data_IF_942601821612
#
_entry.id   IF_942601821612
#
_cell.length_a   1.000
_cell.length_b   1.000
_cell.length_c   1.000
_cell.angle_alpha   90.00
_cell.angle_beta   90.00
_cell.angle_gamma   90.00
#
_symmetry.space_group_name_H-M   'P 1'
#
loop_
_entity.id
_entity.type
_entity.pdbx_description
1 polymer ?
#
# COMPACT_ATOMS: atom_id res chain seq x y z
N UNK A 1 -2.23 -26.85 23.61
CA UNK A 1 -3.10 -26.69 22.54
C UNK A 1 -2.89 -26.28 21.32
N UNK A 2 -2.95 -26.79 20.00
CA UNK A 2 -2.87 -26.23 19.01
C UNK A 2 -3.94 -25.19 18.92
N UNK A 3 -3.40 -24.32 18.97
CA UNK A 3 -4.23 -22.66 18.66
C UNK A 3 -4.41 -22.54 17.39
N UNK A 4 -6.02 -22.51 16.83
CA UNK A 4 -6.79 -23.11 15.65
C UNK A 4 -5.86 -21.51 15.05
N UNK A 5 -4.98 -21.23 14.32
CA UNK A 5 -4.44 -21.02 13.32
C UNK A 5 -5.39 -20.16 12.65
N UNK A 6 -5.68 -18.56 12.50
CA UNK A 6 -6.69 -17.83 10.97
C UNK A 6 -6.57 -18.28 9.62
N UNK A 7 -7.29 -18.57 9.32
CA UNK A 7 -7.25 -19.04 7.69
C UNK A 7 -8.10 -17.65 7.19
N UNK A 8 -7.66 -17.26 5.83
CA UNK A 8 -7.84 -17.11 4.80
C UNK A 8 -9.26 -16.39 4.93
N UNK A 9 -10.11 -17.29 4.57
CA UNK A 9 -11.66 -16.99 4.29
C UNK A 9 -11.96 -16.13 6.05
N UNK A 10 -11.49 -16.91 7.17
CA UNK A 10 -12.00 -16.32 8.38
C UNK A 10 -11.64 -14.78 8.22
N UNK A 11 -10.29 -14.71 7.74
CA UNK A 11 -9.71 -12.99 7.80
C UNK A 11 -10.77 -12.01 6.68
N UNK A 12 -10.87 -12.71 5.85
CA UNK A 12 -11.77 -12.23 4.82
C UNK A 12 -13.18 -11.77 5.30
N UNK A 13 -13.95 -13.02 5.66
CA UNK A 13 -15.36 -12.85 6.40
C UNK A 13 -14.91 -11.49 7.48
N UNK A 14 -14.28 -11.69 8.29
CA UNK A 14 -13.93 -10.49 9.57
C UNK A 14 -13.81 -9.11 8.65
N UNK A 15 -13.15 -9.00 7.23
CA UNK A 15 -13.11 -7.80 6.66
C UNK A 15 -14.37 -7.11 5.99
N UNK A 16 -15.31 -8.32 5.84
CA UNK A 16 -16.46 -8.26 4.88
C UNK A 16 -17.44 -7.67 6.07
N UNK A 17 -17.45 -7.80 7.05
CA UNK A 17 -18.26 -6.88 8.34
C UNK A 17 -17.92 -6.05 8.49
N UNK A 18 -16.49 -5.33 8.06
CA UNK A 18 -15.97 -4.14 8.75
C UNK A 18 -16.91 -3.49 7.80
N UNK A 19 -17.16 -3.51 6.06
CA UNK A 19 -17.70 -2.82 5.08
C UNK A 19 -19.23 -2.77 5.35
N UNK A 20 -19.88 -3.98 6.26
CA UNK A 20 -21.18 -3.78 5.89
C UNK A 20 -21.69 -2.55 7.46
N UNK A 21 -20.21 -2.85 8.73
CA UNK A 21 -20.48 -1.70 9.67
C UNK A 21 -20.70 -0.04 8.90
N UNK A 22 -19.85 0.12 7.82
CA UNK A 22 -19.67 0.97 7.30
C UNK A 22 -20.66 1.30 6.21
N UNK A 23 -21.31 0.41 5.92
CA UNK A 23 -22.58 0.66 4.51
C UNK A 23 -23.76 1.49 5.45
N UNK A 24 -24.46 2.40 4.62
CA UNK A 24 -25.36 3.35 5.40
C UNK A 24 -24.92 4.23 5.15
N UNK A 25 -23.43 4.93 6.13
CA UNK A 25 -23.07 5.86 6.53
C UNK A 25 -22.52 6.68 5.36
N UNK A 26 -21.62 5.76 3.74
CA UNK A 26 -21.06 6.60 3.07
C UNK A 26 -21.09 5.78 1.45
N UNK A 27 -20.72 6.23 0.51
CA UNK A 27 -20.87 5.16 -0.45
C UNK A 27 -19.36 4.11 -0.64
N UNK A 28 -19.39 2.78 -1.31
CA UNK A 28 -18.84 1.70 -1.37
C UNK A 28 -17.55 2.39 -1.57
N UNK A 29 -17.21 2.88 -2.77
CA UNK A 29 -15.69 3.85 -2.52
C UNK A 29 -14.89 4.12 -1.82
N UNK A 30 -15.73 5.09 -1.08
CA UNK A 30 -15.14 5.66 0.53
C UNK A 30 -14.71 4.60 1.39
N UNK A 31 -15.19 3.30 1.73
CA UNK A 31 -15.02 2.52 2.42
C UNK A 31 -13.50 2.09 3.01
N UNK A 32 -12.92 1.54 1.52
CA UNK A 32 -11.54 1.18 1.13
C UNK A 32 -10.43 1.74 2.12
N UNK A 33 -10.33 3.53 2.09
CA UNK A 33 -9.58 3.70 3.16
C UNK A 33 -9.71 3.66 4.46
N UNK A 34 -11.08 3.89 5.09
CA UNK A 34 -11.19 3.42 6.55
C UNK A 34 -10.61 2.15 7.08
N UNK A 35 -11.17 1.00 6.52
CA UNK A 35 -10.86 -0.42 6.36
C UNK A 35 -9.18 -0.63 6.67
N UNK A 36 -8.86 -0.05 5.52
CA UNK A 36 -7.05 -0.23 5.14
C UNK A 36 -6.33 0.58 6.47
N UNK A 37 -6.80 1.79 6.33
CA UNK A 37 -6.71 2.15 7.74
C UNK A 37 -6.12 1.79 9.16
N UNK A 38 -7.99 1.00 9.67
CA UNK A 38 -8.11 0.25 10.70
C UNK A 38 -7.41 -0.75 11.21
N UNK A 39 -7.05 -1.75 9.71
CA UNK A 39 -6.74 -2.68 9.74
C UNK A 39 -5.38 -2.55 10.05
N UNK A 40 -4.63 -1.35 9.07
CA UNK A 40 -3.05 -1.27 9.08
C UNK A 40 -2.83 -0.32 10.79
N UNK A 41 -3.40 0.07 11.72
CA UNK A 41 -3.25 0.39 12.50
C UNK A 41 -3.81 -0.71 13.46
N UNK A 42 -4.54 -1.96 13.72
CA UNK A 42 -4.74 -2.71 14.49
C UNK A 42 -3.22 -3.95 14.35
N UNK A 43 -3.05 -4.18 12.71
CA UNK A 43 -1.98 -4.91 12.88
C UNK A 43 -0.54 -4.04 13.25
N UNK A 44 -0.67 -2.92 13.22
CA UNK A 44 0.76 -2.14 13.80
C UNK A 44 0.81 -2.27 15.25
N UNK A 45 -0.28 -2.27 15.71
CA UNK A 45 -0.49 -2.73 17.51
C UNK A 45 -0.41 -3.26 18.05
N UNK A 46 -0.73 -4.55 17.40
CA UNK A 46 -0.74 -6.21 17.74
C UNK A 46 1.10 -6.69 17.86
N UNK A 47 1.54 -5.96 16.33
CA UNK A 47 3.04 -6.40 16.54
C UNK A 47 3.68 -6.02 17.61
N UNK A 48 3.66 -4.45 18.10
CA UNK A 48 4.27 -3.77 18.89
C UNK A 48 3.84 -4.38 20.22
N UNK A 49 2.39 -4.66 20.31
CA UNK A 49 2.01 -4.79 21.86
C UNK A 49 2.81 -6.50 21.89
N UNK A 50 3.03 -7.34 21.69
CA UNK A 50 4.04 -8.71 20.73
C UNK A 50 5.46 -8.01 21.27
N UNK A 51 6.02 -7.32 20.44
CA UNK A 51 7.15 -7.29 20.45
C UNK A 51 7.38 -6.58 21.67
N UNK A 52 6.76 -5.58 22.44
CA UNK A 52 6.60 -4.87 23.80
C UNK A 52 6.54 -6.15 24.91
N UNK A 53 5.91 -6.82 25.02
CA UNK A 53 6.14 -7.96 25.50
C UNK A 53 7.57 -9.15 25.57
N UNK A 54 7.89 -9.58 24.70
CA UNK A 54 9.10 -9.67 24.75
C UNK A 54 10.41 -9.08 25.48
N UNK A 55 10.53 -7.84 24.88
CA UNK A 55 11.44 -7.00 25.68
C UNK A 55 11.18 -6.87 27.18
N UNK A 56 9.88 -7.23 27.39
CA UNK A 56 9.58 -7.43 29.06
C UNK A 56 9.92 -8.62 29.26
N UNK A 57 9.84 -9.74 28.57
CA UNK A 57 10.04 -11.07 29.52
C UNK A 57 12.13 -11.00 29.63
N UNK A 58 12.17 -10.63 28.18
CA UNK A 58 13.83 -10.04 28.19
C UNK A 58 14.52 -9.65 29.03
N UNK A 59 13.74 -8.31 29.74
CA UNK A 59 14.17 -7.36 30.51
C UNK A 59 13.88 -7.27 31.59
N UNK A 60 13.48 -8.47 32.41
CA UNK A 60 12.70 -8.51 33.53
C UNK A 60 13.38 -8.33 35.06
N UNK A 61 14.29 -8.45 34.55
CA UNK A 61 15.90 -8.08 35.64
C UNK A 61 15.89 -6.64 36.12
N UNK A 62 15.53 -5.58 35.11
CA UNK A 62 16.00 -4.39 35.10
C UNK A 62 14.82 -4.23 36.24
N UNK A 63 15.04 -2.77 36.73
CA UNK A 63 14.31 -1.97 37.17
C UNK A 63 12.73 -1.43 36.62
N UNK A 64 11.67 -0.94 37.18
CA UNK A 64 10.84 -0.70 36.40
C UNK A 64 11.11 1.03 35.47
N UNK A 65 11.98 1.66 35.87
CA UNK A 65 12.65 2.66 35.35
C UNK A 65 13.44 2.75 34.40
N UNK A 66 14.37 2.01 34.39
CA UNK A 66 15.42 1.23 33.31
C UNK A 66 14.27 0.13 32.11
N UNK A 67 13.81 -0.16 32.49
CA UNK A 67 12.81 -1.26 31.58
C UNK A 67 12.06 -0.17 31.06
N UNK A 68 11.26 1.03 31.52
CA UNK A 68 10.64 1.72 31.16
C UNK A 68 11.21 2.74 29.83
N UNK A 69 12.48 3.09 30.12
CA UNK A 69 12.81 3.40 28.66
C UNK A 69 13.57 2.48 27.34
N UNK A 70 13.93 1.50 27.71
CA UNK A 70 13.82 0.19 27.08
C UNK A 70 12.59 0.56 26.08
N UNK A 71 11.27 0.21 27.06
CA UNK A 71 10.21 0.11 26.31
C UNK A 71 9.69 1.67 25.25
N UNK A 72 10.29 2.66 25.81
CA UNK A 72 9.42 3.82 24.75
C UNK A 72 10.81 4.27 24.09
N UNK A 73 11.75 3.50 24.38
CA UNK A 73 13.12 3.76 23.27
C UNK A 73 12.60 2.99 21.35
N UNK A 74 12.13 3.80 20.58
CA UNK A 74 11.84 3.28 19.10
C UNK A 74 13.01 1.97 18.92
N UNK A 75 14.20 2.73 18.70
CA UNK A 75 15.18 1.81 18.74
C UNK A 75 15.19 0.03 19.32
N UNK A 76 14.69 -0.08 19.94
CA UNK A 76 14.48 -1.55 20.96
C UNK A 76 13.70 -2.46 20.31
N UNK A 77 12.98 -1.73 19.42
CA UNK A 77 12.01 -2.82 18.48
C UNK A 77 12.64 -3.19 17.04
N UNK A 78 13.62 -2.68 16.53
CA UNK A 78 14.05 -3.26 15.86
C UNK A 78 13.08 -3.26 14.29
N UNK A 79 12.89 -3.84 13.57
CA UNK A 79 12.28 -3.91 12.51
C UNK A 79 10.80 -3.90 12.46
N UNK A 80 10.21 -4.10 13.96
CA UNK A 80 8.97 -3.25 14.07
C UNK A 80 8.49 -2.10 14.21
N UNK A 81 7.74 -1.96 13.66
CA UNK A 81 6.95 -0.56 13.54
C UNK A 81 6.87 0.23 15.04
N UNK A 82 7.49 1.10 15.70
CA UNK A 82 6.92 1.80 17.17
C UNK A 82 5.61 2.58 16.92
N UNK A 83 4.83 2.06 18.08
CA UNK A 83 3.46 2.44 17.99
C UNK A 83 3.43 3.42 19.73
N UNK A 84 4.10 4.77 19.25
CA UNK A 84 3.77 5.71 20.21
C UNK A 84 2.18 5.55 20.97
N UNK A 85 2.79 6.30 22.44
CA UNK A 85 1.61 6.19 23.63
C UNK A 85 0.27 6.53 22.84
N UNK A 86 0.28 7.83 21.93
CA UNK A 86 -0.99 8.17 21.49
C UNK A 86 -2.12 7.30 20.43
N UNK A 87 -1.26 6.05 19.75
CA UNK A 87 -1.26 5.32 18.99
C UNK A 87 -1.74 3.92 19.72
N UNK A 88 -1.66 3.52 20.87
CA UNK A 88 -1.45 2.28 21.24
C UNK A 88 -2.88 2.22 21.25
N UNK A 89 -3.68 0.87 20.69
CA UNK A 89 -4.74 -0.21 20.86
C UNK A 89 -5.48 -0.53 22.09
N UNK A 90 -4.06 -0.93 23.21
CA UNK A 90 -4.71 -1.53 24.40
C UNK A 90 -4.09 -0.63 25.63
N UNK A 91 -3.44 0.23 26.05
CA UNK A 91 -3.07 1.66 26.69
C UNK A 91 -2.97 2.42 26.53
N UNK A 92 -3.99 3.20 27.44
CA UNK A 92 -4.00 4.97 27.43
C UNK A 92 -2.64 5.35 27.78
N UNK A 93 -2.55 6.34 28.31
CA UNK A 93 -1.41 7.19 28.48
C UNK A 93 -1.73 8.84 29.28
N UNK A 94 -1.02 9.26 29.98
CA UNK A 94 -1.32 10.20 30.71
C UNK A 94 -0.13 11.45 30.16
N UNK A 95 -0.24 12.35 29.73
CA UNK A 95 0.57 13.50 29.17
C UNK A 95 1.38 14.50 30.12
N UNK A 96 2.18 15.19 29.55
CA UNK A 96 3.16 16.26 30.31
C UNK A 96 2.11 16.50 31.24
N UNK A 97 1.01 17.17 30.51
CA UNK A 97 -0.07 18.45 31.31
C UNK A 97 -0.81 17.60 32.38
N UNK A 98 -0.80 16.36 32.68
CA UNK A 98 -1.55 15.21 33.40
C UNK A 98 -2.83 15.02 33.01
N UNK A 99 -2.85 15.15 31.83
CA UNK A 99 -4.27 14.93 30.97
C UNK A 99 -3.99 13.39 30.49
N UNK A 100 -5.29 12.78 30.94
CA UNK A 100 -5.50 11.25 30.27
C UNK A 100 -5.96 11.30 29.30
N UNK A 101 -5.17 10.45 28.21
CA UNK A 101 -5.26 9.87 26.71
C UNK A 101 -5.82 8.21 27.02
N UNK A 102 -7.51 8.30 26.19
CA UNK A 102 -7.44 6.90 26.79
C UNK A 102 -6.91 6.13 25.12
N UNK A 103 -6.48 4.35 25.56
CA UNK A 103 -6.83 4.16 24.32
C UNK A 103 -7.45 3.79 23.43
N UNK A 104 -6.91 3.42 21.96
CA UNK A 104 -8.22 3.09 21.18
C UNK A 104 -9.66 2.84 20.93
N UNK A 105 -9.12 1.40 21.65
CA UNK A 105 -10.55 0.44 22.01
C UNK A 105 -11.53 1.80 23.05
N UNK A 106 -10.99 2.41 23.71
CA UNK A 106 -11.88 3.12 24.53
C UNK A 106 -12.14 4.12 24.21
N UNK A 107 -12.52 4.80 22.69
CA UNK A 107 -12.14 6.08 22.16
C UNK A 107 -14.03 6.13 22.53
N UNK A 108 -14.70 7.19 22.89
CA UNK A 108 -16.03 7.83 22.83
C UNK A 108 -16.71 8.86 22.20
N UNK A 109 -15.68 9.84 21.77
CA UNK A 109 -15.98 11.07 21.43
C UNK A 109 -15.08 11.52 20.83
N UNK A 110 -14.83 12.79 19.82
CA UNK A 110 -14.37 12.94 18.43
C UNK A 110 -13.56 11.86 17.79
N UNK A 111 -14.00 10.46 18.07
CA UNK A 111 -13.47 9.29 17.34
C UNK A 111 -12.26 9.17 16.01
N UNK A 112 -13.09 10.00 15.04
CA UNK A 112 -12.23 9.82 13.82
C UNK A 112 -11.34 11.49 14.01
N UNK A 113 -10.99 12.16 14.79
CA UNK A 113 -10.00 12.96 15.09
C UNK A 113 -9.22 12.68 16.19
N UNK A 114 -9.42 11.59 17.03
CA UNK A 114 -8.84 10.53 17.34
C UNK A 114 -7.67 9.80 16.69
N UNK A 115 -8.40 9.10 15.60
CA UNK A 115 -7.82 7.83 15.10
C UNK A 115 -6.91 8.58 13.95
N UNK A 116 -7.11 10.13 13.52
CA UNK A 116 -6.00 11.04 12.98
C UNK A 116 -5.22 10.98 13.61
N UNK A 117 -5.47 11.38 14.47
CA UNK A 117 -3.81 11.60 15.42
C UNK A 117 -2.95 10.66 15.67
N UNK A 118 -3.80 9.43 15.74
CA UNK A 118 -3.08 8.09 16.07
C UNK A 118 -2.17 7.70 14.88
N UNK A 119 -2.94 7.82 13.74
CA UNK A 119 -1.91 7.61 11.99
C UNK A 119 -0.86 8.75 12.25
N UNK A 120 -1.17 9.51 12.55
CA UNK A 120 0.35 10.93 12.11
C UNK A 120 1.15 10.69 13.67
N UNK A 121 0.81 10.06 14.82
CA UNK A 121 1.56 10.11 15.66
C UNK A 121 2.45 8.69 15.67
N UNK A 122 1.96 7.81 14.96
CA UNK A 122 2.63 6.41 14.02
C UNK A 122 3.85 7.22 12.68
N UNK A 123 3.42 7.54 11.54
CA UNK A 123 4.01 8.49 10.85
C UNK A 123 5.26 9.07 11.08
N UNK A 124 4.85 9.85 12.26
CA UNK A 124 6.02 10.75 12.93
C UNK A 124 7.06 10.32 13.29
N UNK A 125 7.22 8.58 13.80
CA UNK A 125 7.50 7.86 14.46
C UNK A 125 8.15 6.75 13.68
N UNK A 126 8.08 6.40 12.56
CA UNK A 126 8.54 5.70 11.45
C UNK A 126 8.33 6.04 10.22
N UNK A 127 10.21 6.73 10.02
CA UNK A 127 10.69 7.19 8.80
C UNK A 127 10.20 6.88 7.34
N UNK A 128 9.80 5.37 7.00
CA UNK A 128 9.31 4.84 5.68
C UNK A 128 7.60 5.00 5.50
N UNK A 129 6.90 6.04 6.62
CA UNK A 129 5.59 6.14 6.75
C UNK A 129 5.23 7.41 6.15
N UNK A 130 5.79 8.31 6.16
CA UNK A 130 6.25 9.73 6.14
C UNK A 130 5.37 9.43 4.33
N UNK A 131 4.07 11.05 4.70
CA UNK A 131 3.08 11.15 3.78
C UNK A 131 2.29 9.85 3.45
N UNK A 132 2.49 8.26 3.68
CA UNK A 132 1.60 7.48 3.63
C UNK A 132 0.14 7.51 4.23
N UNK A 133 0.09 7.58 5.72
CA UNK A 133 -1.38 7.40 6.67
C UNK A 133 -2.10 8.94 6.75
N UNK A 134 -1.31 9.71 7.05
CA UNK A 134 -2.09 11.44 7.73
C UNK A 134 -2.65 12.02 6.27
N UNK A 135 -1.54 11.44 5.12
CA UNK A 135 -2.09 12.61 4.49
C UNK A 135 -3.80 11.83 3.14
N UNK A 136 -3.53 10.66 3.65
CA UNK A 136 -4.03 9.88 2.74
C UNK A 136 -5.72 8.73 3.22
N UNK A 137 -5.74 8.87 4.61
CA UNK A 137 -6.56 8.65 5.72
C UNK A 137 -7.02 9.29 6.61
N UNK A 138 -8.11 10.01 6.34
CA UNK A 138 -8.90 11.11 7.30
C UNK A 138 -10.29 10.53 7.74
N UNK A 139 -10.04 9.85 8.58
CA UNK A 139 -11.29 9.80 9.53
C UNK A 139 -12.44 10.30 9.88
N UNK A 140 -12.11 11.62 9.57
CA UNK A 140 -12.49 12.83 10.07
C UNK A 140 -13.08 13.91 9.06
N UNK A 141 -12.67 13.37 7.36
CA UNK A 141 -13.61 13.30 6.62
C UNK A 141 -15.12 13.38 6.35
N UNK A 142 -15.88 14.53 5.62
CA UNK A 142 -16.78 14.42 5.34
C UNK A 142 -17.30 13.76 3.99
N UNK A 143 -18.54 12.87 4.03
CA UNK A 143 -18.83 12.40 3.19
C UNK A 143 -19.86 12.70 2.18
N UNK A 144 -20.53 12.15 0.73
CA UNK A 144 -21.19 12.85 -0.31
C UNK A 144 -22.52 13.75 0.26
N UNK A 145 -22.65 14.15 1.37
CA UNK A 145 -23.65 15.01 2.22
C UNK A 145 -23.01 16.53 2.61
N UNK A 146 -21.92 16.31 3.02
CA UNK A 146 -21.45 16.76 3.81
C UNK A 146 -21.77 16.84 5.36
N UNK A 147 -21.73 15.66 5.77
CA UNK A 147 -22.00 15.38 6.90
C UNK A 147 -20.99 14.37 7.49
N UNK A 148 -20.01 14.81 8.46
CA UNK A 148 -19.45 14.03 9.17
C UNK A 148 -19.88 12.56 9.78
N UNK A 149 -19.10 11.44 9.49
CA UNK A 149 -19.37 10.09 10.06
C UNK A 149 -19.56 10.19 11.59
N UNK A 150 -20.53 9.39 12.06
CA UNK A 150 -20.56 9.54 13.56
C UNK A 150 -20.06 8.88 14.97
N UNK A 151 -19.38 9.38 15.26
CA UNK A 151 -18.96 8.80 16.32
C UNK A 151 -19.03 7.07 16.53
N UNK A 152 -20.61 7.16 16.58
CA UNK A 152 -21.24 5.08 16.98
C UNK A 152 -20.54 4.42 15.92
N UNK A 153 -20.49 4.89 14.55
CA UNK A 153 -19.91 4.15 13.59
C UNK A 153 -18.39 3.83 14.01
N UNK A 154 -17.57 4.72 13.68
CA UNK A 154 -16.57 4.95 14.31
C UNK A 154 -16.17 3.66 15.51
N UNK A 155 -16.78 3.62 16.65
CA UNK A 155 -16.91 3.30 17.98
C UNK A 155 -17.71 1.27 17.42
N UNK A 156 -18.16 1.17 16.47
CA UNK A 156 -18.80 0.12 16.12
C UNK A 156 -17.56 -0.85 15.68
N UNK A 157 -16.83 0.04 14.61
CA UNK A 157 -15.21 -0.51 13.95
C UNK A 157 -14.58 -0.99 14.57
N UNK A 158 -14.07 0.04 15.55
CA UNK A 158 -13.19 -0.35 16.53
C UNK A 158 -13.65 -1.57 17.69
N UNK A 159 -14.77 -1.49 17.81
CA UNK A 159 -15.20 -2.71 18.60
C UNK A 159 -15.30 -3.92 18.17
N UNK A 160 -15.68 -4.26 16.48
CA UNK A 160 -15.22 -4.78 15.39
C UNK A 160 -13.74 -5.96 15.63
N UNK A 161 -12.88 -4.48 15.50
CA UNK A 161 -10.99 -4.99 15.77
C UNK A 161 -10.65 -5.34 16.86
N UNK A 162 -11.53 -4.78 17.73
CA UNK A 162 -11.17 -4.95 19.27
C UNK A 162 -11.89 -6.75 19.37
N UNK A 163 -12.81 -7.16 19.19
CA UNK A 163 -13.13 -8.07 19.32
C UNK A 163 -12.75 -9.68 18.03
N UNK A 164 -12.23 -8.66 17.27
CA UNK A 164 -11.46 -9.70 16.05
C UNK A 164 -10.58 -10.48 16.29
N UNK A 165 -10.04 -10.98 15.48
CA UNK A 165 -8.46 -11.85 15.58
C UNK A 165 -6.81 -10.93 15.92
N UNK A 166 -5.97 -11.41 16.77
CA UNK A 166 -4.26 -11.01 16.97
C UNK A 166 -3.93 -10.95 15.39
N UNK A 167 -3.72 -9.88 14.63
CA UNK A 167 -2.86 -9.74 13.77
C UNK A 167 -1.43 -9.98 13.67
N UNK A 168 -1.06 -10.55 14.55
CA UNK A 168 0.71 -11.38 14.09
C UNK A 168 1.22 -12.72 13.33
N UNK A 169 1.84 -12.61 12.85
CA UNK A 169 2.83 -13.60 11.91
C UNK A 169 2.34 -15.21 12.11
N UNK A 170 2.49 -15.56 13.73
CA UNK A 170 2.11 -16.54 14.31
C UNK A 170 0.89 -17.07 14.57
N UNK A 171 -0.17 -16.08 14.69
CA UNK A 171 -1.12 -16.14 14.23
C UNK A 171 -2.06 -17.18 13.00
N UNK A 172 -1.25 -16.43 11.93
CA UNK A 172 -1.83 -16.67 10.94
C UNK A 172 -1.39 -18.24 10.62
N UNK A 173 -2.49 -19.17 8.99
CA UNK A 173 -1.82 -20.13 8.53
C UNK A 173 -0.94 -20.33 7.85
N UNK A 174 -0.74 -18.93 7.14
CA UNK A 174 0.62 -19.10 6.16
C UNK A 174 1.31 -17.61 6.34
N UNK A 175 2.31 -17.42 6.22
CA UNK A 175 2.97 -15.92 6.75
C UNK A 175 2.55 -15.15 5.76
N UNK A 176 2.40 -15.42 4.86
CA UNK A 176 1.62 -13.78 4.11
C UNK A 176 -0.15 -13.68 4.21
N UNK A 177 -0.97 -14.17 4.75
CA UNK A 177 -2.53 -14.46 5.31
C UNK A 177 -2.44 -12.91 5.16
N UNK A 178 -2.31 -12.03 5.89
CA UNK A 178 -2.65 -10.28 5.71
C UNK A 178 -2.41 -9.43 4.57
N UNK A 179 -1.50 -9.88 3.52
CA UNK A 179 -1.35 -9.33 2.83
C UNK A 179 -2.38 -10.08 1.39
N UNK A 180 -2.77 -11.33 1.65
CA UNK A 180 -4.02 -12.12 0.91
C UNK A 180 -5.22 -11.56 1.04
N UNK A 181 -5.52 -10.84 2.54
CA UNK A 181 -6.55 -10.57 2.57
C UNK A 181 -6.81 -9.25 2.40
N UNK A 182 -5.70 -8.50 2.50
CA UNK A 182 -5.49 -6.61 2.26
C UNK A 182 -5.56 -7.30 0.44
N UNK A 183 -5.35 -8.11 -0.34
CA UNK A 183 -5.87 -7.91 -1.85
C UNK A 183 -7.20 -8.59 -1.86
N UNK A 184 -7.71 -9.29 -1.61
CA UNK A 184 -9.10 -9.61 -1.13
C UNK A 184 -9.92 -8.25 -1.38
N UNK A 185 -8.88 -7.38 -0.27
CA UNK A 185 -10.46 -5.76 -0.09
C UNK A 185 -10.15 -5.23 -1.34
N UNK A 186 -9.37 -5.32 -2.02
CA UNK A 186 -8.66 -4.47 -3.01
C UNK A 186 -9.84 -4.45 -4.18
N UNK A 187 -9.46 -6.27 -4.38
CA UNK A 187 -10.14 -6.76 -5.34
C UNK A 187 -12.12 -6.53 -5.11
N UNK A 188 -12.28 -7.03 -3.67
CA UNK A 188 -13.66 -6.64 -3.23
C UNK A 188 -14.66 -4.96 -3.85
N UNK A 189 -13.57 -3.66 -3.95
CA UNK A 189 -13.66 -2.73 -3.93
C UNK A 189 -13.31 -2.09 -5.09
N UNK A 190 -12.73 -2.96 -5.90
CA UNK A 190 -12.43 -2.62 -7.46
C UNK A 190 -13.88 -3.27 -7.86
N UNK A 191 -14.72 -4.22 -7.60
CA UNK A 191 -15.57 -5.09 -8.40
C UNK A 191 -16.51 -4.59 -7.67
N UNK A 192 -16.96 -3.70 -6.71
CA UNK A 192 -18.16 -2.95 -6.27
C UNK A 192 -18.00 -1.37 -6.48
N UNK A 193 -16.88 -1.11 -7.03
CA UNK A 193 -16.79 0.49 -7.43
C UNK A 193 -17.36 0.44 -9.41
N UNK A 194 -17.53 -0.50 -9.73
CA UNK A 194 -17.18 -1.09 -11.41
C UNK A 194 -16.55 0.13 -11.75
N UNK A 195 -16.74 0.36 -13.54
CA UNK A 195 -16.12 0.99 -13.89
C UNK A 195 -14.58 1.85 -13.62
N UNK A 196 -15.07 2.69 -12.43
CA UNK A 196 -13.96 3.61 -11.80
C UNK A 196 -13.09 2.61 -10.80
N UNK A 197 -13.21 1.43 -10.07
CA UNK A 197 -12.94 0.96 -9.53
C UNK A 197 -12.05 -0.14 -10.28
N UNK A 198 -11.73 -0.80 -11.87
CA UNK A 198 -11.11 -1.44 -12.27
C UNK A 198 -9.93 -0.64 -12.76
N UNK A 199 -9.65 0.72 -12.52
CA UNK A 199 -8.82 1.52 -12.76
C UNK A 199 -7.17 1.29 -11.88
N UNK A 200 -7.56 0.06 -10.78
CA UNK A 200 -6.46 0.40 -9.79
C UNK A 200 -6.47 -1.09 -9.43
N UNK A 201 -7.07 -2.10 -10.00
CA UNK A 201 -6.95 -3.70 -9.76
C UNK A 201 -6.47 -4.37 -11.47
N UNK A 202 -5.50 -5.35 -11.20
CA UNK A 202 -5.38 -6.16 -12.61
C UNK A 202 -5.74 -7.84 -11.67
N UNK A 203 -6.70 -8.36 -12.81
CA UNK A 203 -6.61 -9.69 -11.86
C UNK A 203 -5.33 -10.50 -11.69
N UNK A 204 -5.35 -11.39 -10.74
CA UNK A 204 -4.30 -11.98 -10.43
C UNK A 204 -3.93 -13.25 -11.33
N UNK A 205 -4.85 -13.78 -12.21
CA UNK A 205 -5.02 -14.25 -13.64
C UNK A 205 -3.31 -14.14 -14.63
N UNK A 206 -4.22 -12.39 -14.96
CA UNK A 206 -3.64 -11.75 -15.89
C UNK A 206 -1.47 -11.04 -14.88
N UNK A 207 -1.73 -10.96 -13.91
CA UNK A 207 -0.67 -10.30 -13.63
C UNK A 207 0.29 -11.54 -13.55
N UNK A 208 -0.08 -13.01 -12.92
CA UNK A 208 0.60 -14.02 -13.08
C UNK A 208 1.17 -14.43 -14.59
N UNK A 209 0.35 -14.45 -15.40
CA UNK A 209 0.97 -14.53 -16.59
C UNK A 209 1.63 -13.60 -17.09
N UNK A 210 2.06 -12.51 -17.16
CA UNK A 210 2.84 -11.53 -17.05
C UNK A 210 4.77 -11.31 -16.54
N UNK A 211 3.95 -12.02 -15.09
CA UNK A 211 5.72 -12.23 -14.22
C UNK A 211 5.81 -13.42 -14.62
N UNK A 212 5.39 -14.64 -15.18
CA UNK A 212 5.60 -15.60 -15.93
C UNK A 212 6.61 -15.43 -17.55
N UNK A 213 6.25 -14.08 -18.11
CA UNK A 213 6.45 -13.89 -19.38
C UNK A 213 8.03 -13.34 -18.86
N UNK A 214 8.07 -12.74 -18.02
CA UNK A 214 8.89 -11.59 -17.62
C UNK A 214 10.18 -12.55 -16.55
N UNK A 215 9.89 -13.76 -16.24
CA UNK A 215 10.72 -14.44 -15.15
C UNK A 215 11.62 -13.97 -14.48
N UNK A 216 11.21 -12.53 -13.71
CA UNK A 216 12.00 -12.07 -12.65
C UNK A 216 12.80 -12.81 -11.84
N UNK A 217 14.45 -12.71 -11.06
CA UNK A 217 14.94 -13.62 -10.41
C UNK A 217 15.80 -12.33 -9.26
N UNK A 218 16.18 -12.91 -8.44
CA UNK A 218 16.90 -13.17 -7.16
C UNK A 218 17.98 -11.73 -7.88
N UNK A 219 18.78 -10.98 -6.98
CA UNK A 219 19.17 -9.54 -7.82
C UNK A 219 18.97 -8.74 -8.78
N UNK A 220 17.72 -8.58 -8.97
CA UNK A 220 17.10 -7.94 -9.96
C UNK A 220 15.99 -6.95 -9.94
N UNK A 221 16.30 -5.78 -10.56
CA UNK A 221 15.43 -4.83 -10.07
C UNK A 221 14.20 -4.97 -11.13
N UNK A 222 12.99 -4.95 -10.19
CA UNK A 222 11.61 -4.81 -11.22
C UNK A 222 10.46 -3.61 -11.21
N UNK A 223 10.47 -3.04 -12.25
CA UNK A 223 9.58 -1.38 -11.87
C UNK A 223 8.19 -1.91 -12.32
N UNK A 224 7.81 -1.21 -12.25
CA UNK A 224 6.04 -0.50 -12.30
C UNK A 224 5.84 0.65 -12.28
N UNK A 225 5.96 1.25 -13.64
CA UNK A 225 5.59 3.04 -13.47
C UNK A 225 4.11 3.46 -13.88
N UNK A 226 3.29 2.70 -13.03
CA UNK A 226 1.64 2.49 -13.14
C UNK A 226 1.57 1.79 -11.91
N UNK A 227 2.24 1.53 -10.75
CA UNK A 227 2.27 0.43 -9.45
C UNK A 227 0.54 0.07 -8.87
N UNK A 228 -0.67 0.98 -9.26
CA UNK A 228 -1.80 0.81 -8.60
C UNK A 228 -1.64 0.64 -7.43
N UNK A 229 -2.20 -0.92 -6.95
CA UNK A 229 -1.89 -1.28 -5.48
C UNK A 229 -0.35 -2.04 -5.12
N UNK A 230 0.25 -2.11 -5.74
CA UNK A 230 1.12 -2.86 -6.29
C UNK A 230 1.59 -4.77 -6.15
N UNK A 231 0.53 -5.02 -6.66
CA UNK A 231 -0.18 -6.61 -6.77
C UNK A 231 1.61 -6.97 -7.56
N UNK A 232 1.49 -6.28 -8.97
CA UNK A 232 2.92 -6.98 -9.92
C UNK A 232 4.26 -7.11 -9.46
N UNK A 233 3.88 -6.04 -8.67
CA UNK A 233 5.40 -6.12 -7.95
C UNK A 233 5.42 -7.25 -6.83
N UNK A 234 4.62 -7.36 -5.79
CA UNK A 234 4.11 -8.52 -4.96
C UNK A 234 4.24 -9.96 -5.60
N UNK A 235 3.34 -10.38 -6.70
CA UNK A 235 3.72 -11.40 -7.59
C UNK A 235 5.03 -11.66 -8.39
N UNK A 236 5.96 -10.71 -8.36
CA UNK A 236 6.91 -10.83 -8.79
C UNK A 236 8.11 -10.89 -7.81
N UNK A 237 7.84 -10.90 -6.51
CA UNK A 237 8.75 -11.24 -5.40
C UNK A 237 7.99 -13.39 -5.14
N UNK A 238 6.92 -13.33 -5.25
CA UNK A 238 6.23 -14.44 -4.84
C UNK A 238 6.79 -15.30 -6.01
N UNK A 239 6.97 -14.90 -7.19
CA UNK A 239 7.17 -15.74 -8.22
C UNK A 239 8.74 -16.44 -7.89
N UNK A 240 9.74 -15.48 -7.56
CA UNK A 240 11.09 -15.69 -7.18
C UNK A 240 10.95 -16.73 -6.23
N UNK A 241 9.88 -16.78 -5.30
CA UNK A 241 9.72 -17.65 -3.77
C UNK A 241 9.67 -19.24 -4.45
N UNK A 242 8.45 -18.85 -5.30
CA UNK A 242 8.01 -20.24 -5.74
C UNK A 242 9.23 -21.30 -6.87
N UNK A 243 10.28 -20.35 -7.15
CA UNK A 243 11.23 -21.30 -8.06
C UNK A 243 12.25 -20.91 -7.13
N UNK A 244 11.81 -21.67 -6.07
CA UNK A 244 13.38 -21.83 -5.03
C UNK A 244 13.92 -20.34 -4.55
N UNK A 245 14.04 -19.50 -4.90
CA UNK A 245 14.90 -17.91 -4.34
C UNK A 245 14.55 -17.73 -3.53
N UNK A 246 15.48 -16.42 -2.90
CA UNK A 246 14.66 -15.45 -1.80
C UNK A 246 14.13 -14.28 -2.23
N UNK A 247 12.76 -13.83 -2.13
CA UNK A 247 12.41 -12.72 -2.54
C UNK A 247 12.51 -11.46 -1.75
N UNK A 248 13.55 -11.57 -0.87
CA UNK A 248 13.66 -10.18 -0.19
C UNK A 248 15.03 -9.56 -1.18
N UNK A 249 15.59 -10.66 -2.12
CA UNK A 249 16.95 -10.28 -2.33
C UNK A 249 16.29 -9.93 -4.21
N UNK A 250 15.30 -9.68 -5.01
CA UNK A 250 14.68 -8.62 -5.68
C UNK A 250 14.30 -7.26 -5.22
N UNK A 251 14.68 -5.86 -6.01
CA UNK A 251 14.32 -4.60 -5.63
C UNK A 251 13.24 -4.12 -6.37
N UNK A 252 11.92 -3.79 -5.59
CA UNK A 252 10.84 -3.62 -6.27
C UNK A 252 11.04 -2.41 -6.06
N UNK A 253 10.83 -1.59 -7.76
CA UNK A 253 10.06 -0.12 -7.61
C UNK A 253 8.93 -0.19 -8.44
N UNK A 254 8.49 1.16 -7.83
CA UNK A 254 6.96 1.52 -8.03
C UNK A 254 6.84 2.96 -8.48
N UNK A 255 5.89 3.83 -9.18
CA UNK A 255 5.52 4.89 -9.14
C UNK A 255 3.80 4.89 -9.68
N UNK A 256 3.05 5.91 -8.46
CA UNK A 256 2.03 6.05 -8.87
C UNK A 256 1.42 7.31 -8.83
N UNK A 257 0.52 8.06 -9.52
CA UNK A 257 -0.56 9.46 -9.66
C UNK A 257 -0.85 9.56 -8.40
N UNK A 258 -2.03 8.96 -8.24
CA UNK A 258 -2.94 8.77 -7.17
C UNK A 258 -2.28 8.73 -5.88
N UNK A 259 -2.37 9.84 -5.00
CA UNK A 259 -2.18 9.69 -3.72
C UNK A 259 -2.37 8.46 -2.83
N UNK A 260 -3.80 9.13 -2.74
CA UNK A 260 -4.68 7.21 -2.05
C UNK A 260 -4.35 6.06 -2.26
N UNK A 261 -4.14 5.37 -3.68
CA UNK A 261 -3.64 4.55 -4.41
C UNK A 261 -2.57 3.99 -3.89
N UNK A 262 -1.34 5.29 -4.40
CA UNK A 262 0.21 5.42 -3.77
C UNK A 262 0.25 5.06 -2.34
N UNK A 263 -0.57 5.31 -1.21
CA UNK A 263 -0.49 5.04 0.18
C UNK A 263 -1.11 3.74 0.27
N UNK A 264 -2.22 3.11 0.00
CA UNK A 264 -2.64 2.03 -0.72
C UNK A 264 -1.39 0.81 -0.70
N UNK A 265 -0.65 1.07 -2.12
CA UNK A 265 0.24 0.46 -2.12
C UNK A 265 1.25 0.50 -1.29
N UNK A 266 2.03 1.41 -0.76
CA UNK A 266 3.11 1.20 0.23
C UNK A 266 2.33 0.76 1.59
N UNK A 267 1.31 1.04 2.25
CA UNK A 267 0.80 -0.11 2.84
C UNK A 267 0.97 -1.93 2.46
N UNK A 268 0.26 -2.24 1.23
CA UNK A 268 0.13 -3.40 0.60
C UNK A 268 1.46 -4.45 0.79
N UNK A 269 2.55 -3.25 0.82
CA UNK A 269 4.18 -3.66 0.47
C UNK A 269 4.79 -3.99 2.20
N UNK A 270 4.06 -3.08 2.76
CA UNK A 270 4.67 -3.17 4.22
C UNK A 270 4.00 -4.68 4.61
N UNK A 271 2.63 -4.89 4.33
CA UNK A 271 1.80 -6.16 4.69
C UNK A 271 1.86 -7.29 4.38
N UNK A 272 2.95 -7.44 2.96
CA UNK A 272 3.41 -8.41 2.30
C UNK A 272 4.85 -8.84 3.00
N UNK A 273 4.87 -7.92 4.18
CA UNK A 273 6.61 -7.88 4.66
C UNK A 273 7.73 -7.44 3.58
N UNK A 274 7.48 -6.43 2.93
CA UNK A 274 8.46 -5.57 1.82
C UNK A 274 8.73 -4.18 2.14
N UNK A 275 9.20 -4.04 3.17
CA UNK A 275 8.94 -2.65 3.83
C UNK A 275 10.19 -1.91 2.80
N UNK A 276 10.91 -2.33 2.45
CA UNK A 276 12.04 -2.05 1.77
C UNK A 276 11.64 -1.54 0.24
N UNK A 277 10.53 -2.09 -0.28
CA UNK A 277 9.79 -1.82 -1.18
C UNK A 277 9.06 -0.78 -1.33
N UNK A 278 8.12 -0.33 -0.33
CA UNK A 278 7.52 0.37 0.35
C UNK A 278 7.85 1.86 0.30
N UNK A 279 9.67 1.79 0.61
CA UNK A 279 10.55 3.25 0.62
C UNK A 279 10.84 3.24 -1.04
N UNK A 280 10.05 2.36 -1.85
CA UNK A 280 11.09 2.79 -3.72
C UNK A 280 9.65 2.63 -3.78
N UNK A 281 8.35 3.18 -3.34
CA UNK A 281 7.09 3.67 -3.92
C UNK A 281 7.27 5.05 -4.33
N UNK A 282 7.21 5.86 -5.41
CA UNK A 282 7.01 7.14 -5.43
C UNK A 282 5.51 7.84 -5.94
N UNK A 283 5.42 9.02 -5.14
CA UNK A 283 4.14 9.50 -5.49
C UNK A 283 4.15 10.38 -6.66
N UNK A 284 3.94 10.47 -8.27
CA UNK A 284 3.84 11.25 -9.04
C UNK A 284 3.64 10.96 -10.67
N UNK A 285 3.57 11.66 -11.37
CA UNK A 285 2.95 11.29 -12.54
C UNK A 285 3.98 10.87 -13.66
N UNK A 286 4.30 9.43 -14.05
CA UNK A 286 5.24 9.16 -14.60
C UNK A 286 5.45 9.95 -15.88
N UNK A 287 4.54 9.80 -17.07
CA UNK A 287 4.52 10.50 -18.23
C UNK A 287 5.49 12.08 -17.88
N UNK A 288 4.91 12.61 -17.03
CA UNK A 288 5.71 13.91 -16.42
C UNK A 288 6.91 14.13 -16.04
N UNK A 289 7.13 13.01 -15.01
CA UNK A 289 8.35 13.43 -14.36
C UNK A 289 8.55 11.86 -13.80
N UNK A 290 9.57 10.98 -14.44
CA UNK A 290 9.83 9.69 -13.48
C UNK A 290 10.76 9.97 -12.60
N UNK A 291 10.69 9.42 -11.27
CA UNK A 291 11.09 9.95 -9.99
C UNK A 291 12.45 8.96 -9.48
N UNK A 292 11.91 8.16 -9.81
CA UNK A 292 13.29 7.19 -10.02
C UNK A 292 14.78 7.60 -10.88
N UNK A 293 15.40 7.82 -10.26
CA UNK A 293 17.02 8.23 -10.76
C UNK A 293 18.33 8.15 -10.58
N UNK A 294 19.16 8.04 -11.68
CA UNK A 294 20.51 7.35 -11.60
C UNK A 294 21.40 8.01 -12.08
N UNK A 295 22.43 9.06 -11.49
CA UNK A 295 23.25 9.58 -12.23
C UNK A 295 22.50 11.08 -12.97
N UNK A 296 21.29 11.49 -12.71
CA UNK A 296 21.09 12.64 -12.77
C UNK A 296 19.94 12.29 -14.29
N UNK A 297 19.95 11.09 -14.52
CA UNK A 297 18.58 10.79 -15.26
C UNK A 297 17.41 9.98 -14.78
N UNK A 298 16.85 9.47 -15.38
CA UNK A 298 16.18 8.00 -15.15
C UNK A 298 16.56 6.97 -14.71
N UNK A 299 16.13 6.22 -13.75
CA UNK A 299 16.54 4.74 -14.35
C UNK A 299 16.02 3.92 -14.77
N UNK A 300 17.53 2.98 -15.27
CA UNK A 300 16.72 1.79 -15.97
C UNK A 300 16.73 0.62 -14.93
N UNK A 301 15.84 -1.00 -15.11
CA UNK A 301 15.51 -1.32 -14.68
C UNK A 301 15.60 -2.90 -15.78
N UNK A 302 15.95 -4.27 -14.70
CA UNK A 302 16.44 -5.70 -15.65
C UNK A 302 14.78 -5.91 -15.85
N UNK A 303 13.47 -5.57 -15.17
CA UNK A 303 12.26 -5.90 -15.51
C UNK A 303 11.63 -4.80 -15.13
N UNK A 304 10.17 -4.59 -16.41
CA UNK A 304 9.16 -3.38 -16.34
C UNK A 304 8.00 -4.36 -16.68
N UNK A 305 7.03 -3.99 -15.48
CA UNK A 305 5.77 -4.35 -15.65
C UNK A 305 4.79 -3.67 -15.75
N UNK A 306 3.74 -3.70 -16.27
CA UNK A 306 2.66 -2.30 -16.28
C UNK A 306 1.16 -2.79 -16.90
N UNK A 307 0.33 -2.00 -16.08
CA UNK A 307 -1.05 -1.99 -16.66
C UNK A 307 -1.59 -0.97 -16.43
N UNK A 308 -0.44 0.22 -17.29
CA UNK A 308 -0.97 1.60 -17.39
C UNK A 308 -2.56 2.21 -17.45
N UNK A 309 -3.03 2.97 -17.02
CA UNK A 309 -4.30 3.70 -17.14
C UNK A 309 -4.54 3.99 -18.30
N UNK A 310 -5.65 3.56 -18.95
CA UNK A 310 -5.99 3.57 -20.63
C UNK A 310 -6.71 4.89 -21.04
N UNK A 311 -6.61 5.13 -22.01
CA UNK A 311 -7.28 6.59 -22.84
C UNK A 311 -6.88 7.97 -21.56
N UNK A 312 -5.56 8.66 -21.27
CA UNK A 312 -4.84 9.66 -20.53
C UNK A 312 -4.62 10.41 -21.61
N UNK A 313 -4.72 11.93 -20.44
CA UNK A 313 -4.35 12.97 -21.66
C UNK A 313 -3.01 13.59 -20.93
N UNK A 314 -2.01 13.88 -21.45
CA UNK A 314 -1.27 14.46 -21.01
C UNK A 314 -0.71 15.95 -21.35
N UNK A 315 0.22 16.53 -20.58
CA UNK A 315 0.58 17.92 -21.14
C UNK A 315 1.96 17.85 -21.15
N UNK A 316 2.17 17.76 -22.54
CA UNK A 316 4.02 17.73 -23.51
C UNK A 316 4.64 19.13 -22.81
N UNK A 317 4.09 19.88 -22.23
CA UNK A 317 5.10 21.19 -21.63
C UNK A 317 5.53 20.92 -20.42
N UNK A 318 5.25 20.13 -19.69
CA UNK A 318 5.13 19.36 -18.55
C UNK A 318 6.63 18.52 -18.19
N UNK A 319 6.84 17.56 -19.54
CA UNK A 319 7.12 16.58 -19.48
C UNK A 319 8.52 16.61 -18.96
N UNK A 320 9.59 16.01 -18.39
CA UNK A 320 10.78 15.69 -18.08
C UNK A 320 11.17 14.33 -19.09
N UNK A 321 12.74 14.45 -19.40
CA UNK A 321 13.57 13.71 -19.74
C UNK A 321 12.45 13.61 -21.07
N UNK A 322 12.51 14.61 -22.29
CA UNK A 322 11.65 13.86 -23.07
C UNK A 322 12.57 12.74 -24.20
N UNK A 323 13.84 12.64 -24.35
CA UNK A 323 14.60 11.58 -24.77
C UNK A 323 14.08 9.88 -24.67
N UNK A 324 12.82 9.80 -23.87
CA UNK A 324 12.23 8.07 -23.55
C UNK A 324 11.50 8.52 -24.54
N UNK A 325 10.87 9.32 -25.19
CA UNK A 325 10.03 9.38 -26.34
C UNK A 325 10.32 9.49 -27.66
N UNK A 326 11.63 8.78 -28.03
CA UNK A 326 11.99 8.88 -29.11
C UNK A 326 11.61 8.31 -30.41
N UNK A 327 10.07 7.42 -30.15
CA UNK A 327 9.33 7.15 -31.29
C UNK A 327 8.44 8.62 -31.63
N UNK A 328 8.65 9.34 -30.92
CA UNK A 328 7.55 10.83 -31.15
C UNK A 328 6.82 10.96 -30.08
N UNK A 329 5.62 12.20 -30.21
CA UNK A 329 4.98 12.19 -28.93
C UNK A 329 3.22 12.06 -29.67
N UNK A 330 2.60 11.10 -28.62
CA UNK A 330 0.94 11.08 -29.08
C UNK A 330 1.10 12.17 -28.55
N UNK A 331 -0.75 12.62 -29.39
CA UNK A 331 -1.70 13.89 -29.40
C UNK A 331 -2.27 13.81 -27.69
N UNK A 332 -1.85 14.89 -27.05
CA UNK A 332 -2.46 15.67 -25.92
C UNK A 332 -3.39 14.88 -25.36
N UNK A 333 -4.33 15.62 -26.13
CA UNK A 333 -5.40 15.36 -25.94
C UNK A 333 -6.00 14.16 -26.77
N UNK A 334 -7.42 13.86 -26.28
CA UNK A 334 -8.35 12.71 -27.22
C UNK A 334 -7.90 11.50 -26.21
N UNK A 335 -7.57 11.60 -25.21
CA UNK A 335 -7.11 10.29 -24.50
C UNK A 335 -5.73 9.44 -25.33
N UNK A 336 -4.99 9.86 -25.24
CA UNK A 336 -3.81 9.05 -26.63
C UNK A 336 -2.87 8.97 -25.63
N UNK A 337 -2.61 8.90 -24.57
CA UNK A 337 -0.96 8.80 -23.89
C UNK A 337 -0.51 7.23 -23.83
N UNK A 338 -1.11 6.28 -24.53
CA UNK A 338 -1.23 4.85 -24.29
C UNK A 338 0.06 4.36 -24.90
N UNK A 339 0.97 5.03 -26.04
CA UNK A 339 1.98 4.82 -26.54
C UNK A 339 2.96 5.61 -25.65
N UNK A 340 2.84 7.13 -25.12
CA UNK A 340 3.96 7.22 -24.90
C UNK A 340 4.29 6.88 -22.86
N UNK A 341 3.27 5.59 -22.47
CA UNK A 341 3.54 4.67 -21.53
C UNK A 341 4.69 3.28 -22.04
N UNK A 342 4.03 2.99 -22.93
CA UNK A 342 4.95 1.96 -23.82
C UNK A 342 6.76 2.14 -23.96
N UNK A 343 6.52 4.08 -24.52
CA UNK A 343 8.03 4.18 -24.77
C UNK A 343 8.96 4.83 -23.59
N UNK A 344 7.80 4.97 -22.08
CA UNK A 344 8.87 5.07 -20.93
C UNK A 344 9.30 3.72 -20.62
N UNK A 345 8.31 2.93 -20.36
CA UNK A 345 8.99 1.13 -20.33
C UNK A 345 9.70 0.86 -21.02
N UNK A 346 10.00 1.07 -22.25
CA UNK A 346 11.12 0.75 -23.67
C UNK A 346 12.50 1.44 -22.70
N UNK A 347 12.02 2.83 -22.43
CA UNK A 347 13.33 3.74 -21.98
C UNK A 347 14.11 3.22 -20.78
N UNK A 348 13.23 2.89 -20.50
CA UNK A 348 13.20 2.46 -18.64
C UNK A 348 14.27 0.92 -18.49
N UNK A 349 14.39 0.56 -19.53
CA UNK A 349 14.95 -0.92 -19.40
C UNK A 349 16.52 -0.84 -19.75
N UNK A 350 16.86 -1.76 -19.35
CA UNK A 350 18.34 -1.95 -18.77
C UNK A 350 18.89 -2.70 -20.25
N UNK A 351 20.27 -3.10 -20.54
CA UNK A 351 20.60 -3.89 -21.56
C UNK A 351 19.98 -5.03 -21.60
N UNK A 352 19.52 -5.71 -22.67
CA UNK A 352 18.83 -7.12 -22.07
C UNK A 352 17.62 -7.26 -21.33
N UNK A 353 17.20 -6.06 -20.80
CA UNK A 353 16.00 -6.00 -20.34
C UNK A 353 14.83 -6.25 -20.84
N UNK A 354 13.52 -6.75 -19.91
CA UNK A 354 12.84 -7.51 -20.27
C UNK A 354 11.02 -6.67 -19.95
N UNK A 355 10.14 -6.33 -20.66
CA UNK A 355 9.25 -5.53 -20.35
C UNK A 355 7.61 -6.93 -20.84
N UNK A 356 6.81 -6.59 -19.92
CA UNK A 356 5.46 -7.07 -20.32
C UNK A 356 4.60 -6.14 -20.04
N UNK A 357 3.63 -5.43 -20.44
CA UNK A 357 2.25 -4.85 -20.47
C UNK A 357 1.10 -5.53 -20.98
N UNK A 358 -0.22 -4.65 -20.40
CA UNK A 358 -1.69 -4.71 -20.64
C UNK A 358 -1.62 -3.66 -21.29
N UNK A 359 -2.28 -3.64 -22.46
CA UNK A 359 -2.79 -2.74 -23.33
C UNK A 359 -3.85 -2.41 -24.47
N UNK A 360 -4.56 -1.52 -24.06
CA UNK A 360 -5.81 -1.76 -25.47
C UNK A 360 -5.68 -1.56 -26.71
N UNK A 361 -6.40 -3.10 -26.64
CA UNK A 361 -6.07 -3.59 -28.63
C UNK A 361 -6.37 -2.47 -29.34
N UNK A 362 -6.54 -1.44 -29.39
CA UNK A 362 -6.76 -0.25 -30.51
C UNK A 362 -5.65 0.02 -30.86
N UNK A 363 -4.46 0.27 -29.73
CA UNK A 363 -2.47 0.88 -29.89
C UNK A 363 -2.46 0.12 -30.80
N UNK A 364 -2.80 -0.99 -31.01
CA UNK A 364 -2.31 -2.11 -32.30
C UNK A 364 -2.75 -1.59 -34.26
N UNK A 365 -3.60 -0.78 -33.71
CA UNK A 365 -4.28 -0.70 -35.26
C UNK A 365 -4.44 0.73 -35.42
N UNK A 366 -4.37 1.54 -34.30
CA UNK A 366 -5.00 3.36 -34.76
C UNK A 366 -3.98 3.87 -35.61
N UNK A 367 -4.85 5.08 -36.48
CA UNK A 367 -3.98 5.69 -37.46
C UNK A 367 -3.72 6.88 -36.70
N UNK A 368 -3.02 7.47 -37.71
CA UNK A 368 -2.34 9.02 -37.69
C UNK A 368 -1.23 9.04 -36.87
N UNK A 369 -0.64 9.68 -35.48
CA UNK A 369 0.37 9.71 -35.09
C UNK A 369 0.37 8.70 -34.50
N UNK A 370 -0.54 7.80 -33.52
CA UNK A 370 0.12 6.61 -33.13
C UNK A 370 0.52 5.71 -33.78
N UNK A 371 0.40 5.81 -35.17
CA UNK A 371 1.09 4.65 -36.40
C UNK A 371 2.54 4.78 -36.53
N UNK A 372 2.99 6.36 -36.42
CA UNK A 372 3.83 6.77 -36.67
C UNK A 372 4.57 6.40 -35.21
N UNK A 373 4.56 5.97 -34.58
CA UNK A 373 4.93 5.95 -33.37
C UNK A 373 5.12 4.67 -33.23
N UNK A 374 4.04 3.60 -33.45
CA UNK A 374 4.61 1.91 -33.47
C UNK A 374 5.03 1.23 -34.49
N UNK A 375 5.42 2.00 -36.11
CA UNK A 375 6.11 1.79 -37.09
C UNK A 375 7.90 1.89 -36.81
#
# INVERSE_FOLDING_TARGET
>A
MIKNKISLTQLESFLDKSAVILRGSMDSSEYKEFIFGMLFLKRMSDQFDKKREELMKKNSHLSKEELNEILEDKNSYGDTFFVPKRARWNIGFTDKESVFHSAIKDYKQNIGEELNKALAAIEESNDILEGILKSNINFNKTTGKNQKIKDSVWKDLIDHFNSGPILINENFEFPDLLGAAYEYLIKYFADSAGKKGGEFYTPNEVVRLLVQILKPKEGMEVYDPCVGSGGMLIQSAQYIEEQGGDPHRVALFGQEKAGTVWAICAMNMILHNNSDAAANIEHGDTIINPLHKHNGTYRKFHRVIANPPFSQNYNRSEVKFEQRFSYGFAPETGKKADLMFVQHMIASLKDKGVMATIMPHGVLFRGGREKLIRE
#
